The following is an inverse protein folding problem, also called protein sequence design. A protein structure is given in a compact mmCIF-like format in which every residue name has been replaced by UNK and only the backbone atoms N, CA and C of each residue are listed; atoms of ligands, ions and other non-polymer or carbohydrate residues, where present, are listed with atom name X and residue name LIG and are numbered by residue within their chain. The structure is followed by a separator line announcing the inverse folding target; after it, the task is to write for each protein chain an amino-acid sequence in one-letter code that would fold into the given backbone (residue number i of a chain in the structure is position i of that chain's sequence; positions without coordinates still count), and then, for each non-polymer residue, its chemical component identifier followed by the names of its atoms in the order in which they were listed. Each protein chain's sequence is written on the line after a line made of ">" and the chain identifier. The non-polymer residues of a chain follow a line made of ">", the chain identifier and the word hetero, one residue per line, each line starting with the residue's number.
data_IF_476499732465
#
_entry.id   IF_476499732465
#
_cell.length_a   1.000
_cell.length_b   1.000
_cell.length_c   1.000
_cell.angle_alpha   90.00
_cell.angle_beta   90.00
_cell.angle_gamma   90.00
#
_symmetry.space_group_name_H-M   'P 1'
#
loop_
_entity.id
_entity.type
_entity.pdbx_description
1 polymer ?
#
# COMPACT_ATOMS: atom_id res chain seq x y z
N UNK A 1 17.61 4.13 -40.38
CA UNK A 1 17.40 5.31 -39.15
C UNK A 1 16.27 5.77 -39.36
N UNK A 2 15.04 4.86 -38.80
CA UNK A 2 14.03 6.01 -38.43
C UNK A 2 13.62 6.63 -37.22
N UNK A 3 13.57 8.36 -37.13
CA UNK A 3 13.46 9.00 -36.36
C UNK A 3 12.26 8.40 -35.35
N UNK A 4 12.85 8.74 -33.80
CA UNK A 4 11.75 8.53 -32.89
C UNK A 4 11.12 10.05 -32.54
N UNK A 5 10.30 10.38 -33.76
CA UNK A 5 9.71 11.84 -33.65
C UNK A 5 8.88 11.88 -32.12
N UNK A 6 9.32 12.94 -31.43
CA UNK A 6 8.84 13.33 -29.81
C UNK A 6 7.37 13.61 -30.49
N UNK A 7 6.24 13.50 -29.41
CA UNK A 7 4.47 13.27 -29.82
C UNK A 7 4.61 14.89 -29.57
N UNK A 8 3.74 15.14 -30.61
CA UNK A 8 3.15 17.00 -31.23
C UNK A 8 2.10 17.09 -29.91
N UNK A 9 1.85 18.78 -29.47
CA UNK A 9 1.48 18.79 -28.31
C UNK A 9 -0.29 18.94 -28.68
N UNK A 10 -0.76 18.03 -29.61
CA UNK A 10 -2.09 17.38 -29.45
C UNK A 10 -1.64 16.18 -29.23
N UNK A 11 -1.37 15.37 -29.54
CA UNK A 11 -0.79 14.09 -28.93
C UNK A 11 -0.99 14.08 -27.35
N UNK A 12 0.25 14.97 -26.98
CA UNK A 12 0.19 14.92 -26.30
C UNK A 12 -0.72 15.21 -24.60
N UNK A 13 -1.48 16.52 -25.34
CA UNK A 13 -2.78 16.93 -24.06
C UNK A 13 -3.75 15.77 -25.06
N UNK A 14 -3.73 14.88 -25.50
CA UNK A 14 -4.62 13.69 -25.78
C UNK A 14 -4.61 12.60 -24.40
N UNK A 15 -3.28 12.30 -24.75
CA UNK A 15 -2.33 11.42 -24.24
C UNK A 15 -2.55 11.35 -22.49
N UNK A 16 -2.71 13.02 -22.44
CA UNK A 16 -2.36 13.74 -20.68
C UNK A 16 -4.13 13.30 -20.53
N UNK A 17 -5.42 14.10 -20.98
CA UNK A 17 -6.82 13.78 -20.53
C UNK A 17 -7.33 12.12 -20.45
N UNK A 18 -6.92 11.18 -21.26
CA UNK A 18 -6.85 10.12 -21.37
C UNK A 18 -6.28 9.41 -20.13
N UNK A 19 -4.86 9.88 -19.76
CA UNK A 19 -4.75 9.55 -18.35
C UNK A 19 -5.87 9.64 -17.26
N UNK A 20 -5.48 10.86 -17.37
CA UNK A 20 -6.24 11.62 -16.24
C UNK A 20 -7.66 10.79 -16.16
N UNK A 21 -8.60 10.50 -17.43
CA UNK A 21 -9.88 9.46 -17.01
C UNK A 21 -9.30 8.38 -16.45
N UNK A 22 -8.71 7.71 -16.84
CA UNK A 22 -8.31 6.33 -16.42
C UNK A 22 -7.73 6.54 -15.24
N UNK A 23 -7.68 7.53 -14.22
CA UNK A 23 -7.16 7.32 -13.26
C UNK A 23 -8.92 7.83 -12.10
N UNK A 24 -8.99 8.92 -12.18
CA UNK A 24 -10.49 9.12 -11.79
C UNK A 24 -11.39 8.00 -12.10
N UNK A 25 -11.40 7.16 -12.88
CA UNK A 25 -12.28 5.94 -12.66
C UNK A 25 -11.82 4.67 -12.02
N UNK A 26 -10.29 4.66 -11.50
CA UNK A 26 -9.95 3.67 -10.55
C UNK A 26 -10.06 4.54 -8.98
N UNK A 27 -9.93 5.86 -8.83
CA UNK A 27 -10.75 6.32 -7.83
C UNK A 27 -11.82 6.22 -7.27
N UNK A 28 -12.90 6.42 -8.50
CA UNK A 28 -14.54 6.23 -8.26
C UNK A 28 -14.92 4.48 -7.80
N UNK A 29 -14.08 3.85 -8.65
CA UNK A 29 -14.11 2.79 -8.43
C UNK A 29 -13.99 1.79 -6.74
N UNK A 30 -12.50 2.53 -6.22
CA UNK A 30 -12.43 2.22 -4.79
C UNK A 30 -13.41 2.75 -4.01
N UNK A 31 -13.74 3.69 -4.24
CA UNK A 31 -14.94 4.20 -3.47
C UNK A 31 -15.93 3.87 -3.41
N UNK A 32 -16.34 3.34 -4.33
CA UNK A 32 -17.76 2.40 -4.73
C UNK A 32 -17.67 1.02 -4.29
N UNK A 33 -16.17 0.52 -4.44
CA UNK A 33 -16.23 -1.06 -3.57
C UNK A 33 -15.97 -1.38 -2.54
N UNK A 34 -15.74 -0.01 -1.66
CA UNK A 34 -15.56 -0.04 -0.18
C UNK A 34 -16.69 0.16 0.51
N UNK A 35 -17.52 1.21 -0.19
CA UNK A 35 -18.77 1.41 0.15
C UNK A 35 -19.53 0.20 -0.05
N UNK A 36 -20.00 -0.17 -0.81
CA UNK A 36 -21.37 -1.30 -1.22
C UNK A 36 -20.74 -2.49 -1.09
N UNK A 37 -19.56 -3.01 -0.82
CA UNK A 37 -19.00 -3.89 -1.38
C UNK A 37 -18.68 -4.46 -3.22
N UNK A 38 -17.72 -5.16 -3.33
CA UNK A 38 -17.08 -5.50 -4.64
C UNK A 38 -18.08 -6.42 -5.62
N UNK A 39 -18.93 -7.54 -4.52
CA UNK A 39 -19.73 -8.17 -5.46
C UNK A 39 -21.19 -6.95 -6.06
N UNK A 40 -21.37 -6.15 -5.04
CA UNK A 40 -22.88 -5.53 -5.23
C UNK A 40 -22.86 -4.09 -5.83
N UNK A 41 -21.62 -3.78 -6.24
CA UNK A 41 -20.81 -2.68 -7.14
C UNK A 41 -21.20 -2.85 -8.55
N UNK A 42 -21.58 -2.23 -9.25
CA UNK A 42 -21.90 -1.55 -10.67
C UNK A 42 -21.03 -1.52 -11.50
N UNK A 43 -20.60 -1.17 -12.82
CA UNK A 43 -20.26 -0.37 -13.59
C UNK A 43 -21.00 1.20 -13.57
N UNK A 44 -22.33 0.96 -14.10
CA UNK A 44 -23.12 2.01 -13.41
C UNK A 44 -23.00 3.25 -12.11
N UNK A 45 -22.74 2.26 -11.38
CA UNK A 45 -22.10 3.03 -10.11
C UNK A 45 -20.76 3.79 -10.21
N UNK A 46 -20.22 3.02 -10.82
CA UNK A 46 -18.47 3.45 -11.09
C UNK A 46 -18.21 4.87 -12.27
N UNK A 47 -19.00 4.96 -12.90
CA UNK A 47 -19.34 5.72 -13.88
C UNK A 47 -20.04 7.00 -13.23
N UNK A 48 -21.33 7.14 -12.64
CA UNK A 48 -21.43 8.43 -12.18
C UNK A 48 -20.90 8.68 -11.32
N UNK A 49 -19.95 8.05 -10.33
CA UNK A 49 -18.78 8.30 -9.13
C UNK A 49 -17.72 9.09 -9.96
N UNK A 50 -17.05 8.51 -11.17
CA UNK A 50 -15.88 9.23 -11.93
C UNK A 50 -16.39 9.91 -12.29
N UNK A 51 -18.01 10.46 -13.10
CA UNK A 51 -18.53 11.82 -13.44
C UNK A 51 -18.39 11.09 -15.32
N UNK A 52 -18.30 10.25 -15.86
CA UNK A 52 -18.63 10.07 -17.26
C UNK A 52 -19.83 8.85 -17.61
N UNK A 53 -19.77 8.76 -18.94
CA UNK A 53 -20.66 7.51 -19.75
C UNK A 53 -20.25 5.92 -18.86
N UNK A 54 -21.32 5.18 -18.65
CA UNK A 54 -20.97 3.76 -18.85
C UNK A 54 -19.87 3.43 -19.42
N UNK A 55 -20.25 3.54 -21.16
CA UNK A 55 -19.68 3.48 -22.31
C UNK A 55 -18.01 3.52 -22.33
N UNK A 56 -17.99 4.87 -21.37
CA UNK A 56 -16.42 5.01 -21.10
C UNK A 56 -15.41 4.55 -20.54
N UNK A 57 -16.08 3.65 -19.60
CA UNK A 57 -15.38 2.82 -18.58
C UNK A 57 -14.61 1.71 -19.65
N UNK A 58 -15.25 0.95 -20.36
CA UNK A 58 -15.30 -0.04 -20.99
C UNK A 58 -14.25 0.16 -22.20
N UNK A 59 -13.92 1.86 -22.82
CA UNK A 59 -12.54 1.85 -23.01
C UNK A 59 -11.13 1.68 -22.84
N UNK A 60 -11.67 1.72 -21.58
CA UNK A 60 -10.25 1.85 -20.44
C UNK A 60 -10.26 0.15 -19.90
N UNK A 61 -11.31 -0.48 -19.45
CA UNK A 61 -11.77 -1.78 -18.57
C UNK A 61 -12.28 -2.99 -19.32
N UNK A 62 -12.42 -3.78 -19.32
CA UNK A 62 -12.96 -4.91 -19.78
C UNK A 62 -14.41 -5.32 -18.65
N UNK A 63 -14.08 -4.99 -17.18
CA UNK A 63 -15.19 -5.29 -16.34
C UNK A 63 -14.67 -4.94 -15.12
N UNK A 64 -15.57 -4.91 -14.23
CA UNK A 64 -14.80 -4.45 -12.71
C UNK A 64 -13.91 -5.00 -12.40
N UNK A 65 -13.60 -6.56 -12.04
CA UNK A 65 -12.46 -7.46 -12.01
C UNK A 65 -11.08 -6.63 -12.67
N UNK A 66 -10.98 -6.40 -13.47
CA UNK A 66 -10.57 -5.82 -14.31
C UNK A 66 -9.65 -4.07 -13.96
N UNK A 67 -10.93 -3.51 -13.62
CA UNK A 67 -10.37 -2.47 -12.76
C UNK A 67 -9.71 -2.45 -11.33
N UNK A 68 -10.35 -3.38 -10.50
CA UNK A 68 -9.45 -3.74 -9.32
C UNK A 68 -7.86 -4.28 -9.33
N UNK A 69 -7.57 -4.98 -10.47
CA UNK A 69 -6.60 -5.76 -10.72
C UNK A 69 -5.95 -4.17 -11.33
N UNK A 70 -6.54 -3.42 -12.27
CA UNK A 70 -5.64 -2.20 -12.69
C UNK A 70 -5.13 -1.33 -11.42
N UNK A 71 -6.17 -0.94 -10.35
CA UNK A 71 -6.11 -0.33 -9.16
C UNK A 71 -5.01 -0.69 -8.26
N UNK A 72 -4.77 -2.01 -7.99
CA UNK A 72 -3.81 -2.74 -7.06
C UNK A 72 -2.44 -2.33 -7.64
N UNK A 73 -2.59 -2.79 -9.26
CA UNK A 73 -1.00 -2.63 -9.80
C UNK A 73 -0.82 -0.81 -9.44
N UNK A 74 -1.53 0.37 -9.81
CA UNK A 74 -1.23 1.35 -9.88
C UNK A 74 -0.57 1.79 -8.60
N UNK A 75 -1.70 1.33 -7.69
CA UNK A 75 -1.40 1.86 -6.12
C UNK A 75 -0.03 1.11 -5.16
N UNK A 76 -0.02 -0.29 -5.31
CA UNK A 76 1.35 -0.72 -5.37
C UNK A 76 2.84 -0.01 -5.80
N UNK A 77 2.52 0.80 -7.29
CA UNK A 77 3.89 1.52 -7.75
C UNK A 77 3.99 2.94 -7.00
N UNK A 78 2.89 3.48 -6.34
CA UNK A 78 3.08 4.81 -5.54
C UNK A 78 3.45 4.38 -4.24
N UNK A 79 2.51 3.65 -3.67
CA UNK A 79 2.74 3.58 -2.09
C UNK A 79 4.46 2.80 -2.21
N UNK A 80 4.61 1.84 -2.52
CA UNK A 80 6.21 1.70 -2.35
C UNK A 80 7.17 2.63 -3.15
N UNK A 81 6.99 3.28 -4.18
CA UNK A 81 8.37 4.43 -4.19
C UNK A 81 8.26 5.37 -3.03
N UNK A 82 7.22 5.60 -2.23
CA UNK A 82 7.12 6.63 -0.91
C UNK A 82 7.88 5.82 0.30
N UNK A 83 7.43 4.50 -0.09
CA UNK A 83 8.32 3.97 1.42
C UNK A 83 9.32 3.37 1.15
N UNK A 84 10.27 3.36 0.23
CA UNK A 84 11.57 3.38 -0.61
C UNK A 84 11.89 5.13 -0.16
N UNK A 85 11.73 5.98 -0.67
CA UNK A 85 11.94 7.50 -0.22
C UNK A 85 12.24 7.32 1.34
N UNK A 86 11.12 7.14 1.84
CA UNK A 86 11.18 7.22 3.41
C UNK A 86 12.43 6.48 4.30
N UNK A 87 12.40 5.29 3.69
CA UNK A 87 13.38 4.33 4.13
C UNK A 87 14.88 5.05 4.37
N UNK A 88 15.01 5.29 2.89
CA UNK A 88 16.31 5.94 2.19
C UNK A 88 16.77 6.77 3.10
N UNK A 89 16.11 7.78 3.45
CA UNK A 89 16.34 9.19 4.31
C UNK A 89 16.61 9.07 5.64
N UNK A 90 16.40 7.97 6.53
CA UNK A 90 17.05 7.28 7.54
C UNK A 90 18.53 7.16 7.53
N UNK A 91 19.34 6.69 8.71
CA UNK A 91 20.36 6.20 8.32
C UNK A 91 20.45 4.93 9.34
N UNK A 92 19.78 5.24 10.45
CA UNK A 92 20.24 3.70 11.36
C UNK A 92 18.74 2.95 10.64
N UNK A 93 18.57 1.36 11.34
CA UNK A 93 18.00 0.77 10.85
C UNK A 93 16.74 1.03 11.85
N UNK A 94 16.62 0.91 13.01
CA UNK A 94 15.60 1.28 13.98
C UNK A 94 14.99 2.77 13.10
N UNK A 95 15.37 4.01 12.81
CA UNK A 95 14.86 4.56 12.46
C UNK A 95 14.06 4.28 10.65
N UNK A 96 14.95 3.54 9.71
CA UNK A 96 14.30 2.98 8.60
C UNK A 96 12.95 2.47 9.39
N UNK A 97 12.67 1.64 10.30
CA UNK A 97 11.97 0.71 10.26
C UNK A 97 10.31 1.56 11.00
N UNK A 98 10.92 2.88 11.97
CA UNK A 98 10.12 3.77 11.91
C UNK A 98 9.79 4.64 11.32
N UNK A 99 10.54 5.06 10.39
CA UNK A 99 9.78 5.72 8.64
C UNK A 99 8.92 5.20 8.28
N UNK A 100 9.26 3.51 7.84
CA UNK A 100 8.65 2.72 6.93
C UNK A 100 7.08 2.41 7.57
N UNK A 101 7.09 2.56 9.28
CA UNK A 101 6.23 2.06 9.68
C UNK A 101 5.05 3.17 9.73
N UNK A 102 5.71 4.05 9.87
CA UNK A 102 4.72 5.38 10.14
C UNK A 102 4.48 5.99 8.90
N UNK A 103 4.69 5.59 7.63
CA UNK A 103 4.38 5.77 6.35
C UNK A 103 3.18 5.30 5.98
N UNK A 104 3.64 3.82 6.22
CA UNK A 104 2.05 2.59 5.94
C UNK A 104 0.73 2.96 7.05
N UNK A 105 0.67 3.43 7.81
CA UNK A 105 -0.05 3.91 8.81
C UNK A 105 -0.82 4.89 8.01
N UNK A 106 0.39 6.40 7.62
CA UNK A 106 -0.23 7.24 7.27
C UNK A 106 -1.38 6.97 5.85
N UNK A 107 -0.47 6.22 5.03
CA UNK A 107 -1.09 6.02 3.61
C UNK A 107 -2.37 5.21 3.84
N UNK A 108 -2.80 3.99 4.84
CA UNK A 108 -3.93 3.53 5.33
C UNK A 108 -5.06 4.63 5.54
N UNK A 109 -4.86 5.99 6.85
CA UNK A 109 -5.56 7.00 6.95
C UNK A 109 -5.59 8.05 6.45
N UNK A 110 -4.78 8.17 5.24
CA UNK A 110 -5.37 8.93 3.97
C UNK A 110 -6.51 8.38 2.93
N UNK A 111 -5.60 7.21 2.95
CA UNK A 111 -7.16 6.68 2.34
C UNK A 111 -7.61 5.34 2.42
N UNK A 112 -8.87 5.34 3.78
CA UNK A 112 -9.36 4.46 4.36
C UNK A 112 -10.46 3.70 3.10
N UNK A 113 -10.86 3.87 1.92
CA UNK A 113 -11.24 2.74 1.34
C UNK A 113 -9.94 2.04 0.63
N UNK A 114 -8.85 2.13 0.09
CA UNK A 114 -7.99 1.83 0.06
C UNK A 114 -7.73 0.53 1.15
N UNK A 115 -7.65 1.00 2.37
CA UNK A 115 -7.42 0.24 3.85
C UNK A 115 -8.56 -0.69 3.79
N UNK A 116 -9.78 -0.36 3.73
CA UNK A 116 -10.98 -1.41 3.84
C UNK A 116 -10.98 -2.62 2.63
N UNK A 117 -10.59 -2.12 1.22
CA UNK A 117 -10.44 -3.17 0.04
C UNK A 117 -9.31 -3.74 0.12
N UNK A 118 -7.95 -3.16 0.65
CA UNK A 118 -6.66 -3.98 0.76
C UNK A 118 -7.23 -4.86 2.18
N UNK A 119 -8.26 -5.10 3.06
CA UNK A 119 -8.44 -5.84 4.30
C UNK A 119 -9.36 -6.88 3.90
N UNK A 120 -10.44 -6.50 2.60
CA UNK A 120 -11.12 -7.64 2.58
C UNK A 120 -10.92 -8.09 1.03
N UNK A 121 -9.23 -7.89 0.56
CA UNK A 121 -9.10 -9.00 -0.25
C UNK A 121 -8.10 -9.65 0.46
N UNK A 122 -7.44 -9.30 1.35
CA UNK A 122 -6.30 -10.12 2.34
C UNK A 122 -6.57 -11.47 2.43
N UNK A 123 -8.46 -11.14 2.85
CA UNK A 123 -9.08 -12.06 3.92
C UNK A 123 -9.50 -13.25 2.95
N UNK A 124 -10.08 -12.92 1.67
CA UNK A 124 -10.75 -13.90 1.13
C UNK A 124 -10.00 -15.14 0.55
N UNK A 125 -10.71 -15.63 0.14
CA UNK A 125 -10.65 -17.52 -0.04
C UNK A 125 -10.22 -17.32 -1.44
N UNK A 126 -10.63 -16.71 -2.37
CA UNK A 126 -10.69 -16.73 -4.03
C UNK A 126 -10.51 -14.79 -4.14
N UNK A 127 -8.98 -14.55 -4.50
CA UNK A 127 -8.83 -13.26 -4.46
C UNK A 127 -8.89 -12.84 -5.73
N UNK A 128 -9.49 -12.08 -6.22
CA UNK A 128 -9.40 -11.59 -7.81
C UNK A 128 -8.02 -10.83 -8.60
N UNK A 129 -7.72 -10.10 -6.73
CA UNK A 129 -6.14 -9.39 -6.97
C UNK A 129 -4.99 -10.00 -6.54
N UNK A 130 -5.22 -11.50 -6.67
CA UNK A 130 -4.37 -12.44 -5.49
C UNK A 130 -3.03 -11.75 -5.96
N UNK A 131 -2.49 -11.87 -7.26
CA UNK A 131 -0.81 -11.74 -7.58
C UNK A 131 -0.72 -10.24 -7.13
N UNK A 132 -1.75 -9.49 -7.48
CA UNK A 132 -0.90 -8.27 -6.62
C UNK A 132 -0.45 -7.48 -5.71
N UNK A 133 -1.57 -8.62 -4.59
CA UNK A 133 -1.47 -8.27 -3.21
C UNK A 133 -0.36 -8.84 -3.00
N UNK A 134 0.15 -10.57 -3.43
CA UNK A 134 1.15 -11.12 -3.11
C UNK A 134 2.57 -10.15 -3.73
N UNK A 135 2.72 -9.44 -5.01
CA UNK A 135 3.36 -8.67 -5.60
C UNK A 135 3.66 -8.14 -4.10
N UNK A 136 2.89 -7.21 -3.87
CA UNK A 136 2.51 -6.12 -2.96
C UNK A 136 3.01 -6.50 -1.44
N UNK A 137 3.17 -7.43 -0.70
CA UNK A 137 3.31 -8.33 0.14
C UNK A 137 4.76 -8.65 0.01
N UNK A 138 5.35 -9.35 -0.60
CA UNK A 138 6.43 -9.85 -0.98
C UNK A 138 7.40 -8.52 -1.05
N UNK A 139 7.00 -7.21 -1.75
CA UNK A 139 7.46 -6.24 -2.08
C UNK A 139 8.10 -5.48 -0.24
N UNK A 140 6.79 -5.47 0.02
CA UNK A 140 7.09 -4.98 1.61
C UNK A 140 8.12 -5.88 2.86
N UNK A 141 7.79 -7.14 2.18
CA UNK A 141 8.74 -8.27 3.24
C UNK A 141 10.04 -7.75 2.69
N UNK A 142 10.50 -7.97 1.83
CA UNK A 142 11.74 -7.73 1.10
C UNK A 142 12.46 -6.37 1.67
N UNK A 143 11.59 -5.33 1.75
CA UNK A 143 12.05 -4.06 2.95
C UNK A 143 12.26 -3.81 3.85
N UNK A 144 11.26 -5.10 4.47
CA UNK A 144 11.19 -5.01 5.81
C UNK A 144 12.69 -5.74 6.60
N UNK A 145 13.24 -6.54 5.07
CA UNK A 145 14.11 -7.44 5.77
C UNK A 145 15.59 -7.24 5.80
N UNK A 146 15.84 -6.19 4.32
CA UNK A 146 16.31 -5.45 4.43
C UNK A 146 16.86 -4.22 5.36
N UNK A 147 15.89 -4.10 6.01
CA UNK A 147 16.08 -3.40 7.83
C UNK A 147 16.73 -4.10 8.32
N UNK A 148 15.74 -4.96 8.61
CA UNK A 148 16.20 -5.76 9.66
C UNK A 148 17.55 -6.70 9.91
N UNK A 149 18.15 -6.61 8.36
CA UNK A 149 19.66 -7.63 8.12
C UNK A 149 20.42 -6.26 8.75
N UNK A 150 19.97 -4.71 8.11
CA UNK A 150 21.14 -3.46 8.65
C UNK A 150 21.02 -3.75 9.93
N UNK A 151 19.86 -3.71 10.57
CA UNK A 151 19.74 -3.57 12.57
C UNK A 151 20.26 -4.92 12.97
N UNK A 152 20.69 -5.82 12.16
CA UNK A 152 21.53 -7.23 12.76
C UNK A 152 23.12 -6.75 12.65
N UNK A 153 23.55 -6.14 11.41
CA UNK A 153 25.05 -5.56 11.43
C UNK A 153 25.22 -4.20 12.48
N UNK A 154 23.99 -3.60 12.53
CA UNK A 154 24.35 -2.48 13.60
C UNK A 154 24.80 -3.27 14.90
N UNK A 155 24.23 -4.30 15.04
CA UNK A 155 23.43 -4.82 16.64
C UNK A 155 22.47 -4.25 16.87
N UNK A 156 21.74 -2.91 16.34
CA UNK A 156 20.63 -3.23 17.27
C UNK A 156 19.12 -4.02 16.95
N UNK A 157 19.58 -4.93 16.41
CA UNK A 157 18.80 -6.50 15.87
C UNK A 157 19.32 -7.48 16.56
N UNK A 158 18.81 -8.66 17.16
CA UNK A 158 19.76 -9.33 17.62
C UNK A 158 19.69 -10.83 16.78
N UNK A 159 20.98 -11.32 16.41
CA UNK A 159 21.46 -11.75 15.30
C UNK A 159 20.93 -13.00 15.23
N UNK A 160 20.67 -13.80 16.35
CA UNK A 160 20.31 -15.03 16.54
C UNK A 160 18.60 -15.16 16.33
N UNK A 161 17.96 -14.01 15.62
CA UNK A 161 16.97 -14.03 15.32
C UNK A 161 16.68 -14.41 14.00
N UNK A 162 15.81 -14.99 13.33
CA UNK A 162 15.48 -15.42 11.89
C UNK A 162 14.86 -14.06 10.83
N UNK A 163 15.28 -13.64 10.22
CA UNK A 163 14.91 -12.55 9.63
C UNK A 163 13.44 -13.51 8.87
N UNK A 164 12.89 -14.29 8.36
CA UNK A 164 11.78 -14.58 8.03
C UNK A 164 10.86 -14.43 8.83
N UNK A 165 11.27 -14.82 10.51
CA UNK A 165 10.46 -14.66 11.43
C UNK A 165 9.83 -13.40 11.67
N UNK A 166 10.89 -12.50 11.77
CA UNK A 166 10.97 -11.09 12.48
C UNK A 166 10.13 -9.84 11.23
N UNK A 167 10.05 -10.39 10.18
CA UNK A 167 9.36 -9.44 9.28
C UNK A 167 8.51 -9.89 9.17
N UNK A 168 7.53 -11.45 9.73
CA UNK A 168 6.07 -12.04 9.88
C UNK A 168 5.55 -10.93 10.98
N UNK A 169 6.61 -11.09 11.98
CA UNK A 169 5.96 -10.13 13.34
C UNK A 169 6.34 -9.00 13.46
N UNK A 170 6.73 -8.11 12.66
CA UNK A 170 6.38 -7.06 12.59
C UNK A 170 5.73 -6.56 11.28
N UNK A 171 5.14 -7.17 10.70
CA UNK A 171 4.26 -6.97 9.42
C UNK A 171 2.67 -7.35 10.05
N UNK A 172 2.71 -8.62 10.65
CA UNK A 172 1.57 -8.89 11.82
C UNK A 172 1.07 -7.93 12.63
N UNK A 173 1.84 -7.37 13.38
CA UNK A 173 1.51 -6.31 14.43
C UNK A 173 1.26 -4.88 13.82
N UNK A 174 1.91 -4.57 12.17
CA UNK A 174 0.88 -3.45 11.72
C UNK A 174 -0.32 -3.89 11.14
N UNK A 175 -0.46 -5.28 10.54
CA UNK A 175 -1.71 -5.15 9.95
C UNK A 175 -3.07 -5.13 11.25
N UNK A 176 -2.40 -5.78 12.12
CA UNK A 176 -3.56 -5.91 13.33
C UNK A 176 -4.20 -4.51 13.76
N UNK A 177 -3.24 -3.26 13.66
CA UNK A 177 -3.28 -2.01 13.89
C UNK A 177 -4.42 -1.53 13.34
N UNK A 178 -4.26 -1.76 11.74
CA UNK A 178 -5.07 -1.38 11.17
C UNK A 178 -6.26 -2.03 10.79
N UNK A 179 -6.46 -2.97 10.97
CA UNK A 179 -7.51 -3.44 11.47
C UNK A 179 -8.38 -3.49 12.11
N UNK A 180 -7.61 -2.74 13.34
CA UNK A 180 -8.45 -2.57 14.64
C UNK A 180 -8.89 -1.01 14.70
N UNK A 181 -7.97 -0.57 14.04
CA UNK A 181 -8.61 0.84 13.22
C UNK A 181 -9.56 0.81 12.41
N UNK A 182 -9.93 0.05 11.60
CA UNK A 182 -11.08 -0.01 10.75
C UNK A 182 -11.95 -0.65 11.67
N UNK A 183 -12.12 -1.28 12.01
CA UNK A 183 -13.26 -2.01 13.48
C UNK A 183 -13.56 -0.91 13.98
N UNK A 184 -12.60 0.63 14.43
CA UNK A 184 -13.24 1.38 15.30
C UNK A 184 -14.11 2.88 14.84
N UNK A 185 -14.12 2.54 13.19
CA UNK A 185 -14.60 3.58 12.56
C UNK A 185 -13.50 4.54 11.81
N UNK A 186 -11.98 4.51 12.82
CA UNK A 186 -10.89 4.99 12.43
C UNK A 186 -11.33 6.65 13.80
N UNK A 187 -11.83 6.15 14.58
CA UNK A 187 -11.77 7.02 15.74
C UNK A 187 -10.70 7.68 16.26
N UNK A 188 -9.40 6.98 15.74
CA UNK A 188 -8.36 7.59 16.37
C UNK A 188 -6.86 7.62 15.39
N UNK A 189 -6.44 8.58 15.80
CA UNK A 189 -5.26 9.15 14.67
C UNK A 189 -4.09 7.58 14.66
N UNK A 190 -4.35 7.14 13.71
CA UNK A 190 -3.33 6.06 13.28
C UNK A 190 -1.84 6.27 13.22
N UNK A 191 -1.56 7.17 12.91
CA UNK A 191 -0.24 7.83 12.34
C UNK A 191 0.51 7.49 14.21
N UNK A 192 -0.66 7.67 15.17
CA UNK A 192 0.16 7.93 16.31
C UNK A 192 0.45 6.06 17.50
N UNK A 193 -0.10 5.41 16.24
CA UNK A 193 0.42 3.81 16.77
C UNK A 193 1.71 3.45 16.20
N UNK A 194 2.67 4.23 15.42
CA UNK A 194 3.88 4.31 14.81
C UNK A 194 4.79 4.04 15.61
N UNK A 195 5.14 5.08 16.45
CA UNK A 195 6.51 4.97 17.64
C UNK A 195 5.92 4.29 18.54
N UNK A 196 4.99 3.71 19.12
CA UNK A 196 4.87 2.35 20.28
C UNK A 196 5.12 1.17 19.70
N UNK A 197 4.37 1.02 18.26
CA UNK A 197 4.53 -0.32 18.14
C UNK A 197 5.91 -0.83 17.23
N UNK A 198 6.95 0.29 16.76
CA UNK A 198 8.41 0.00 16.97
C UNK A 198 8.90 0.25 18.34
N UNK A 199 8.90 0.94 19.07
CA UNK A 199 9.40 0.61 20.63
C UNK A 199 9.00 -0.98 20.93
N UNK A 200 7.88 -1.31 21.05
CA UNK A 200 7.30 -2.84 20.94
C UNK A 200 8.09 -4.06 20.16
N UNK A 201 8.69 -3.40 18.74
CA UNK A 201 9.12 -4.44 18.25
C UNK A 201 10.69 -4.33 18.58
N UNK A 202 10.89 -3.31 19.06
CA UNK A 202 12.37 -2.97 19.64
C UNK A 202 12.81 -3.85 20.63
N UNK A 203 12.05 -3.21 21.78
CA UNK A 203 12.10 -4.55 23.07
C UNK A 203 11.97 -5.52 22.67
N UNK A 204 11.93 -5.61 21.94
CA UNK A 204 11.06 -7.30 22.04
C UNK A 204 12.58 -8.38 20.81
N UNK A 205 13.01 -7.31 20.03
CA UNK A 205 13.97 -7.99 18.96
C UNK A 205 15.19 -7.32 19.12
N UNK A 206 15.09 -6.30 19.14
CA UNK A 206 16.67 -5.49 20.01
C UNK A 206 17.00 -6.64 20.91
N UNK A 207 18.43 -5.61 20.77
CA UNK A 207 19.89 -6.03 21.98
C UNK A 207 19.72 -5.42 23.53
N UNK A 208 20.01 -6.34 24.44
CA UNK A 208 20.35 -5.35 25.60
C UNK A 208 20.76 -4.13 26.25
N UNK A 209 21.53 -3.42 24.84
CA UNK A 209 22.09 -2.31 24.75
C UNK A 209 21.38 -1.20 24.20
N UNK A 210 20.26 -1.66 23.48
CA UNK A 210 18.93 -0.87 23.19
C UNK A 210 18.07 -0.62 24.53
N UNK A 211 18.15 -1.26 25.08
CA UNK A 211 17.32 -1.66 26.32
C UNK A 211 17.38 -0.62 27.65
N UNK A 212 18.57 0.20 27.43
CA UNK A 212 19.01 0.40 28.30
C UNK A 212 19.60 2.31 28.24
N UNK A 213 19.12 2.69 27.10
CA UNK A 213 19.33 4.25 26.71
C UNK A 213 17.96 4.57 26.57
#
# INVERSE_FOLDING_TARGET
>A
MKGLGLPTEGEAISTKAKNDKYHRILEAAVTVFAQSGFHESTISQIARAAGVADGTIYLYFKNKDDILVHFFNYKTRQVFACFREEVDQAQTAVDKLRNLIRRHLDEFQKDRFMAVLYQAETHRINRLAEKQIHEMHKMYLDLIAEIVEQGQVEGAIRRDLYVGLVKRYIIGGVDEVINTWLHSDGKYDLTSMADPLVDLFIRGIGTQQELNG
#
